data_IF_864160615195
#
_entry.id   IF_864160615195
#
_cell.length_a   1.000
_cell.length_b   1.000
_cell.length_c   1.000
_cell.angle_alpha   90.00
_cell.angle_beta   90.00
_cell.angle_gamma   90.00
#
_symmetry.space_group_name_H-M   'P 1'
#
loop_
_entity.id
_entity.type
_entity.pdbx_description
1 polymer ?
#
# COMPACT_ATOMS: atom_id res chain seq x y z
N UNK A 1 18.32 16.02 -9.01
CA UNK A 1 17.42 15.61 -7.13
C UNK A 1 16.38 14.82 -8.06
N UNK A 2 16.34 13.17 -8.55
CA UNK A 2 15.01 12.76 -9.01
C UNK A 2 14.11 12.88 -7.78
N UNK A 3 13.38 13.43 -7.39
CA UNK A 3 11.24 13.64 -6.82
C UNK A 3 11.13 11.80 -6.99
N UNK A 4 11.05 11.04 -6.88
CA UNK A 4 10.62 10.14 -7.01
C UNK A 4 8.98 9.95 -6.37
N UNK A 5 8.12 10.26 -7.69
CA UNK A 5 6.81 10.92 -7.08
C UNK A 5 6.30 10.02 -5.78
N UNK A 6 6.50 8.70 -5.46
CA UNK A 6 6.29 7.72 -4.14
C UNK A 6 7.21 8.44 -2.81
N UNK A 7 8.07 9.23 -2.83
CA UNK A 7 8.47 9.90 -1.71
C UNK A 7 8.13 10.77 -0.27
N UNK A 8 7.12 11.65 -1.43
CA UNK A 8 5.89 12.29 -1.00
C UNK A 8 4.33 11.63 -0.69
N UNK A 9 4.44 10.69 -0.94
CA UNK A 9 3.05 9.94 -0.17
C UNK A 9 3.29 9.65 1.23
N UNK A 10 4.01 10.46 1.85
CA UNK A 10 4.40 9.83 3.55
C UNK A 10 3.42 11.19 4.55
N UNK A 11 2.75 11.81 4.36
CA UNK A 11 1.96 12.50 4.84
C UNK A 11 1.11 11.29 6.11
N UNK A 12 0.68 10.03 4.99
CA UNK A 12 -0.13 8.91 5.39
C UNK A 12 -1.69 10.08 5.08
N UNK A 13 -1.63 10.19 4.26
CA UNK A 13 -3.11 10.92 3.51
C UNK A 13 -4.23 10.22 3.10
N UNK A 14 -5.02 10.38 3.09
CA UNK A 14 -6.38 9.72 2.48
C UNK A 14 -5.63 9.31 0.98
N UNK A 15 -6.17 8.31 0.17
CA UNK A 15 -5.92 7.54 -1.01
C UNK A 15 -4.33 7.50 -1.01
N UNK A 16 -3.24 7.32 -0.13
CA UNK A 16 -1.88 7.27 -0.40
C UNK A 16 -2.28 5.68 -0.17
N UNK A 17 -1.31 5.06 -0.89
CA UNK A 17 -0.96 3.61 -1.19
C UNK A 17 0.58 3.44 0.13
N UNK A 18 0.07 2.49 0.41
CA UNK A 18 0.94 1.57 1.80
C UNK A 18 1.03 0.34 1.54
N UNK A 19 2.67 -0.11 1.88
CA UNK A 19 2.53 -1.77 2.34
C UNK A 19 2.26 -1.80 3.78
N UNK A 20 0.86 -2.74 3.92
CA UNK A 20 0.58 -2.97 5.27
C UNK A 20 0.86 -4.46 5.94
N UNK A 21 1.43 -5.01 7.18
CA UNK A 21 1.19 -6.12 7.35
C UNK A 21 0.61 -6.26 8.86
N UNK A 22 -0.36 -7.51 8.50
CA UNK A 22 -1.12 -8.14 9.76
C UNK A 22 -0.30 -9.50 10.53
N UNK A 23 0.09 -9.65 11.54
CA UNK A 23 0.82 -10.67 12.39
C UNK A 23 0.22 -12.22 11.69
N UNK A 24 1.55 -12.73 11.21
CA UNK A 24 0.78 -14.12 10.68
C UNK A 24 0.94 -14.05 9.32
N UNK A 25 0.30 -12.73 8.09
CA UNK A 25 -0.08 -12.76 7.16
C UNK A 25 1.79 -12.29 5.94
N UNK A 26 1.34 -12.57 4.99
CA UNK A 26 2.63 -11.71 4.26
C UNK A 26 2.22 -10.06 4.39
N UNK A 27 3.20 -9.44 3.99
CA UNK A 27 2.98 -7.54 3.58
C UNK A 27 2.26 -7.82 2.19
N UNK A 28 1.42 -6.93 2.43
CA UNK A 28 0.14 -6.62 1.23
C UNK A 28 -0.42 -5.34 1.06
N UNK A 29 -0.07 -4.54 -0.28
CA UNK A 29 -0.11 -3.44 -1.12
C UNK A 29 -2.29 -2.88 -0.38
N UNK A 30 -2.02 -1.78 0.01
CA UNK A 30 -3.44 -1.69 0.67
C UNK A 30 -3.21 0.31 0.11
N UNK A 31 -4.43 0.66 0.31
CA UNK A 31 -4.45 2.30 0.33
C UNK A 31 -5.42 2.83 1.70
N UNK A 32 -5.09 4.14 2.00
CA UNK A 32 -5.18 4.65 3.16
C UNK A 32 -6.54 5.01 2.66
N UNK A 33 -7.79 4.89 3.65
CA UNK A 33 -9.31 5.44 3.73
C UNK A 33 -9.27 6.17 4.49
N UNK A 34 -9.09 6.65 5.75
CA UNK A 34 -9.58 7.30 6.50
C UNK A 34 -7.99 7.66 7.66
N UNK A 35 -7.73 8.52 8.40
CA UNK A 35 -6.50 8.85 9.37
C UNK A 35 -7.79 9.25 10.03
N UNK A 36 -7.03 8.62 11.39
CA UNK A 36 -7.46 9.19 12.93
C UNK A 36 -6.86 10.02 13.71
N UNK A 37 -7.62 10.64 14.63
CA UNK A 37 -6.65 11.76 15.43
C UNK A 37 -6.42 10.98 16.34
N UNK A 38 -4.66 10.77 16.33
CA UNK A 38 -3.95 9.58 17.05
C UNK A 38 -2.97 9.22 16.16
N UNK A 39 -3.03 8.93 14.30
CA UNK A 39 -2.15 8.47 13.84
C UNK A 39 -2.01 6.95 13.42
N UNK A 40 -3.67 6.27 13.85
CA UNK A 40 -4.43 5.52 13.13
C UNK A 40 -5.21 5.55 11.83
N UNK A 41 -4.45 4.87 10.89
CA UNK A 41 -5.03 4.48 9.36
C UNK A 41 -5.79 3.26 9.30
N UNK A 42 -6.99 3.49 8.76
CA UNK A 42 -7.93 2.70 8.21
C UNK A 42 -7.53 2.33 6.56
N UNK A 43 -7.18 1.20 6.31
CA UNK A 43 -6.48 0.62 5.15
C UNK A 43 -7.84 -0.37 4.58
N UNK A 44 -8.07 -0.43 3.34
CA UNK A 44 -8.44 -1.11 2.09
C UNK A 44 -7.17 -1.96 1.77
N UNK A 45 -7.23 -3.18 1.98
CA UNK A 45 -6.15 -3.99 1.14
C UNK A 45 -6.82 -3.76 -0.49
N UNK A 46 -5.78 -3.98 -1.36
CA UNK A 46 -5.64 -4.04 -2.96
C UNK A 46 -6.10 -5.69 -3.29
N UNK A 47 -7.38 -5.98 -3.69
CA UNK A 47 -7.32 -7.63 -3.71
C UNK A 47 -6.87 -8.24 -5.02
N UNK A 48 -6.99 -9.49 -4.75
CA UNK A 48 -6.90 -10.86 -5.29
C UNK A 48 -7.78 -10.69 -6.85
N UNK A 49 -9.10 -9.68 -6.67
CA UNK A 49 -9.65 -9.92 -7.87
C UNK A 49 -10.50 -8.72 -7.96
N UNK A 50 -9.45 -7.56 -7.39
CA UNK A 50 -9.62 -5.92 -7.67
C UNK A 50 -10.74 -5.45 -7.10
N UNK A 51 -11.92 -6.15 -6.32
CA UNK A 51 -12.85 -5.85 -5.47
C UNK A 51 -12.83 -5.67 -3.81
N UNK A 52 -11.36 -6.46 -3.02
CA UNK A 52 -11.33 -6.44 -1.30
C UNK A 52 -12.04 -5.40 -1.06
N UNK A 53 -13.10 -5.61 -0.24
CA UNK A 53 -13.69 -4.74 0.42
C UNK A 53 -13.15 -4.55 2.12
N UNK A 54 -11.98 -5.30 2.32
CA UNK A 54 -11.86 -5.60 3.53
C UNK A 54 -10.76 -4.50 4.00
N UNK A 55 -11.10 -4.22 5.06
CA UNK A 55 -10.11 -3.11 5.93
C UNK A 55 -9.42 -3.53 7.20
N UNK A 56 -8.22 -2.67 7.40
CA UNK A 56 -7.86 -3.15 8.81
C UNK A 56 -7.01 -1.66 9.66
N UNK A 57 -7.45 -1.86 10.62
CA UNK A 57 -6.97 -0.49 11.15
C UNK A 57 -5.49 -0.33 11.68
N UNK A 58 -4.28 0.13 11.41
CA UNK A 58 -2.92 0.29 11.47
C UNK A 58 -2.68 1.59 12.09
N UNK A 59 -1.45 1.21 13.33
CA UNK A 59 -1.18 2.39 13.15
C UNK A 59 0.60 2.74 12.61
N UNK A 60 0.42 4.14 12.16
CA UNK A 60 1.36 4.73 11.50
C UNK A 60 3.00 3.63 10.85
N UNK A 61 3.19 3.39 12.25
CA UNK A 61 4.63 2.49 12.34
C UNK A 61 4.53 1.08 11.70
N UNK A 62 2.93 0.40 11.50
CA UNK A 62 2.56 -0.56 11.20
C UNK A 62 2.72 -0.59 9.26
N UNK A 63 2.71 0.80 8.58
CA UNK A 63 2.53 0.80 7.63
C UNK A 63 3.86 0.97 6.79
N UNK A 64 4.34 0.61 5.69
CA UNK A 64 5.24 0.94 5.29
C UNK A 64 5.12 1.96 3.67
N UNK A 65 5.96 3.12 3.35
CA UNK A 65 5.76 3.46 1.86
C UNK A 65 5.52 2.33 0.93
N UNK A 66 4.54 2.84 0.20
CA UNK A 66 4.75 1.69 -1.60
C UNK A 66 5.88 2.16 -2.18
N UNK A 67 6.74 1.29 -2.12
CA UNK A 67 7.92 1.36 -2.77
C UNK A 67 8.13 -0.31 -3.02
N UNK A 68 8.43 -0.96 -3.92
CA UNK A 68 8.62 -2.12 -4.66
C UNK A 68 9.68 -2.71 -3.94
N UNK A 69 10.91 -2.01 -2.96
CA UNK A 69 11.62 -2.17 -3.08
C UNK A 69 12.05 -2.71 -1.13
N UNK A 70 10.65 -2.34 -0.93
CA UNK A 70 10.53 -2.47 0.74
C UNK A 70 9.73 -3.84 1.25
N UNK A 71 8.68 -3.82 0.40
CA UNK A 71 7.57 -4.81 0.61
C UNK A 71 8.38 -6.23 -0.04
N UNK A 72 9.58 -6.59 -0.67
CA UNK A 72 9.97 -7.70 -1.24
C UNK A 72 11.01 -8.28 0.02
N UNK A 73 11.22 -7.30 0.74
CA UNK A 73 12.30 -7.75 1.66
C UNK A 73 11.55 -8.54 2.98
N UNK A 74 10.24 -7.84 3.76
CA UNK A 74 9.81 -8.37 4.40
C UNK A 74 8.90 -9.68 4.08
N UNK A 75 8.83 -10.23 2.74
CA UNK A 75 8.08 -11.40 2.42
C UNK A 75 9.02 -12.70 2.16
N UNK A 76 10.61 -11.99 2.19
CA UNK A 76 11.47 -12.99 2.17
C UNK A 76 11.29 -14.34 3.05
N UNK A 77 10.79 -13.93 4.39
CA UNK A 77 11.11 -14.34 5.73
C UNK A 77 9.71 -15.78 5.90
N UNK A 78 8.68 -15.54 4.66
CA UNK A 78 7.91 -16.25 4.15
C UNK A 78 7.93 -17.47 3.14
N UNK A 79 9.28 -17.32 1.91
CA UNK A 79 8.93 -17.84 1.27
C UNK A 79 8.88 -19.28 0.43
N UNK A 80 8.82 -20.22 1.90
CA UNK A 80 8.42 -21.47 1.52
C UNK A 80 6.88 -21.73 1.56
N UNK A 81 6.31 -20.81 2.33
CA UNK A 81 4.22 -21.04 2.38
C UNK A 81 3.82 -20.72 0.85
N UNK A 82 4.46 -19.52 0.37
CA UNK A 82 3.97 -18.69 -0.21
C UNK A 82 4.06 -18.35 -2.22
N UNK A 83 4.14 -19.73 -2.79
CA UNK A 83 4.24 -19.95 -4.00
C UNK A 83 2.75 -19.67 -4.89
N UNK A 84 1.70 -20.07 -3.94
CA UNK A 84 0.40 -19.60 -4.10
C UNK A 84 -0.43 -18.51 -4.45
N UNK A 85 0.98 -17.14 -3.68
CA UNK A 85 0.35 -16.34 -3.26
C UNK A 85 1.24 -15.17 -4.54
N UNK A 86 2.12 -15.07 -5.25
CA UNK A 86 3.07 -14.70 -6.09
C UNK A 86 1.98 -14.03 -7.14
N UNK A 87 0.82 -14.81 -7.69
CA UNK A 87 0.01 -13.85 -9.00
C UNK A 87 -0.76 -13.18 -8.51
N UNK A 88 -1.49 -13.08 -7.27
CA UNK A 88 -2.16 -12.67 -6.38
C UNK A 88 -1.85 -10.99 -5.84
N UNK A 89 -0.14 -11.35 -5.42
CA UNK A 89 0.25 -10.27 -5.29
C UNK A 89 0.96 -9.37 -6.14
N UNK A 90 1.39 -9.98 -7.15
CA UNK A 90 2.27 -8.65 -8.52
C UNK A 90 0.46 -8.48 -8.86
N UNK A 91 -0.78 -8.73 -9.09
CA UNK A 91 -1.58 -8.28 -9.33
C UNK A 91 -1.95 -6.99 -8.45
N UNK A 92 -2.00 -7.35 -7.39
CA UNK A 92 -2.17 -6.34 -6.32
C UNK A 92 -1.42 -5.44 -5.87
N UNK A 93 -0.08 -5.05 -6.67
CA UNK A 93 1.07 -4.33 -6.32
C UNK A 93 0.47 -3.55 -7.81
N UNK A 94 0.19 -4.28 -9.08
CA UNK A 94 -0.03 -3.35 -9.66
C UNK A 94 -1.08 -2.45 -10.18
N UNK A 95 -2.19 -3.20 -9.77
CA UNK A 95 -3.67 -1.82 -8.98
C UNK A 95 -3.30 -0.77 -7.97
N UNK A 96 -2.41 -1.33 -7.27
CA UNK A 96 -1.58 0.02 -6.28
C UNK A 96 -1.08 0.95 -7.03
N UNK A 97 -0.12 0.60 -7.86
CA UNK A 97 0.52 1.29 -8.42
C UNK A 97 0.15 2.48 -9.80
N UNK A 98 -1.27 1.56 -10.14
CA UNK A 98 -2.60 2.61 -10.92
C UNK A 98 -3.14 3.67 -10.60
N UNK A 99 -3.20 3.13 -8.90
CA UNK A 99 -4.46 4.13 -8.02
C UNK A 99 -2.91 5.06 -7.59
N UNK A 100 -1.41 4.77 -7.10
CA UNK A 100 -0.81 5.60 -6.77
C UNK A 100 -0.59 6.90 -8.41
N UNK A 101 -0.45 5.97 -9.40
CA UNK A 101 -0.45 7.07 -10.58
C UNK A 101 -1.59 8.49 -10.78
N UNK A 102 -2.58 7.74 -10.55
CA UNK A 102 -3.82 8.50 -10.31
C UNK A 102 -3.99 9.52 -9.47
N UNK A 103 -3.83 9.28 -8.66
CA UNK A 103 -3.82 10.24 -7.55
C UNK A 103 -2.52 11.36 -7.39
N UNK A 104 -1.48 11.12 -7.71
CA UNK A 104 -0.81 11.79 -8.35
C UNK A 104 -0.83 12.78 -9.02
N UNK A 105 -1.90 12.08 -10.53
CA UNK A 105 -2.23 13.04 -11.40
C UNK A 105 -3.19 14.12 -10.93
N UNK A 106 -4.05 13.67 -10.45
CA UNK A 106 -4.82 14.39 -10.16
C UNK A 106 -4.64 15.35 -8.93
N UNK A 107 -3.63 15.23 -7.97
CA UNK A 107 -3.01 16.32 -7.33
C UNK A 107 -2.01 17.35 -7.69
N UNK A 108 -1.81 17.40 -9.29
CA UNK A 108 -1.03 17.80 -9.85
C UNK A 108 -1.90 18.61 -10.58
N UNK A 109 -3.20 17.98 -10.89
CA UNK A 109 -4.09 18.86 -11.47
C UNK A 109 -5.00 19.80 -10.38
N UNK A 110 -4.89 20.06 -9.51
CA UNK A 110 -5.79 20.38 -8.65
C UNK A 110 -4.76 21.89 -7.45
N UNK A 111 -3.22 21.49 -8.01
CA UNK A 111 -1.94 22.45 -7.64
C UNK A 111 -1.83 23.41 -8.60
N UNK A 112 -2.67 23.17 -10.20
CA UNK A 112 -2.45 24.30 -10.81
C UNK A 112 -3.76 24.80 -11.15
#
# INVERSE_FOLDING_TARGET
LECHPFRRLMEGVVNDVVFAKLRGFPCWPARIVKMEKGGVAHVRWFGWDGRTNCGGEFKRSELIPFDESSCTTWNKKLAGRQKKLQRPLSIAIEQAREWAEAVAHRREAEAA
#
